data_IF_932875672215
#
_entry.id   IF_932875672215
#
_cell.length_a   1.000
_cell.length_b   1.000
_cell.length_c   1.000
_cell.angle_alpha   90.00
_cell.angle_beta   90.00
_cell.angle_gamma   90.00
#
_symmetry.space_group_name_H-M   'P 1'
#
loop_
_entity.id
_entity.type
_entity.pdbx_description
1 polymer ?
#
# COMPACT_ATOMS: atom_id res chain seq x y z
N UNK A 1 -19.31 -74.68 -42.47
CA UNK A 1 -19.95 -73.88 -42.00
C UNK A 1 -19.54 -72.87 -42.73
N UNK A 2 -19.44 -72.19 -43.71
CA UNK A 2 -18.92 -71.07 -43.80
C UNK A 2 -19.98 -69.58 -43.95
N UNK A 3 -19.32 -68.31 -43.21
CA UNK A 3 -20.73 -67.49 -42.83
C UNK A 3 -20.11 -66.15 -44.30
N UNK A 4 -20.99 -66.21 -44.77
CA UNK A 4 -20.89 -64.82 -45.89
C UNK A 4 -20.55 -63.58 -45.14
N UNK A 5 -19.67 -62.68 -46.12
CA UNK A 5 -19.08 -61.66 -45.41
C UNK A 5 -20.14 -60.62 -46.82
N UNK A 6 -20.69 -59.62 -45.86
CA UNK A 6 -21.38 -58.70 -46.62
C UNK A 6 -20.51 -57.72 -47.03
N UNK A 7 -20.44 -57.63 -48.72
CA UNK A 7 -20.05 -56.20 -49.10
C UNK A 7 -20.64 -54.95 -48.50
N UNK A 8 -19.51 -54.12 -47.72
CA UNK A 8 -20.39 -52.83 -47.51
C UNK A 8 -20.10 -52.00 -48.81
N UNK A 9 -19.36 -51.76 -49.95
CA UNK A 9 -19.33 -51.31 -50.62
C UNK A 9 -20.59 -50.22 -51.31
N UNK A 10 -21.58 -51.39 -51.63
CA UNK A 10 -22.70 -51.39 -52.55
C UNK A 10 -23.87 -50.16 -51.61
N UNK A 11 -24.06 -50.72 -50.27
CA UNK A 11 -24.00 -49.16 -49.13
C UNK A 11 -23.85 -47.71 -49.39
N UNK A 12 -22.34 -48.05 -49.19
CA UNK A 12 -21.83 -46.35 -49.32
C UNK A 12 -22.11 -45.63 -50.29
N UNK A 13 -22.02 -46.59 -51.87
CA UNK A 13 -22.71 -45.97 -52.98
C UNK A 13 -23.76 -45.11 -52.94
N UNK A 14 -25.27 -45.88 -52.46
CA UNK A 14 -26.01 -45.90 -52.49
C UNK A 14 -26.56 -44.14 -51.33
N UNK A 15 -25.74 -44.48 -50.32
CA UNK A 15 -26.17 -43.19 -49.72
C UNK A 15 -25.51 -41.90 -49.94
N UNK A 16 -24.27 -42.21 -51.14
CA UNK A 16 -23.42 -40.51 -51.33
C UNK A 16 -24.22 -40.34 -52.60
N UNK A 17 -25.01 -41.66 -53.74
CA UNK A 17 -26.17 -40.53 -54.80
C UNK A 17 -27.45 -40.41 -54.03
N UNK A 18 -27.67 -41.01 -52.65
CA UNK A 18 -29.81 -40.71 -53.06
C UNK A 18 -29.50 -39.77 -52.18
N UNK A 19 -28.67 -39.37 -51.13
CA UNK A 19 -28.29 -38.44 -49.93
C UNK A 19 -27.96 -37.47 -49.46
N UNK A 20 -27.01 -36.88 -50.73
CA UNK A 20 -26.04 -36.17 -50.79
C UNK A 20 -25.07 -35.81 -49.26
N UNK A 21 -24.70 -36.71 -48.74
CA UNK A 21 -24.32 -36.48 -47.53
C UNK A 21 -22.68 -36.34 -47.25
N UNK A 22 -22.31 -35.02 -47.80
CA UNK A 22 -20.80 -35.43 -47.24
C UNK A 22 -20.62 -35.56 -46.27
N UNK A 23 -19.87 -36.36 -45.98
CA UNK A 23 -19.14 -37.04 -44.84
C UNK A 23 -17.88 -35.27 -44.36
N UNK A 24 -18.73 -34.61 -43.62
CA UNK A 24 -17.62 -33.65 -42.91
C UNK A 24 -17.12 -34.03 -42.11
N UNK A 25 -15.72 -34.22 -41.89
CA UNK A 25 -15.04 -34.55 -41.04
C UNK A 25 -15.15 -33.40 -40.13
N UNK A 26 -15.21 -33.96 -38.65
CA UNK A 26 -15.22 -32.51 -37.84
C UNK A 26 -13.74 -31.55 -37.62
N UNK A 27 -13.53 -30.88 -38.07
CA UNK A 27 -12.25 -30.04 -37.46
C UNK A 27 -12.29 -30.30 -36.24
N UNK A 28 -11.54 -31.25 -35.13
CA UNK A 28 -10.62 -31.34 -34.15
C UNK A 28 -9.46 -30.02 -33.72
N UNK A 29 -9.90 -29.12 -34.70
CA UNK A 29 -9.03 -27.75 -33.95
C UNK A 29 -9.79 -27.49 -32.47
N UNK A 30 -9.60 -28.02 -31.28
CA UNK A 30 -9.70 -27.56 -29.83
C UNK A 30 -9.33 -26.06 -30.18
N UNK A 31 -9.82 -25.52 -30.14
CA UNK A 31 -9.72 -24.07 -29.37
C UNK A 31 -9.32 -24.00 -28.18
N UNK A 32 -7.97 -23.65 -27.87
CA UNK A 32 -7.41 -23.86 -26.60
C UNK A 32 -8.12 -22.95 -26.01
N UNK A 33 -9.03 -23.07 -24.81
CA UNK A 33 -9.34 -22.28 -24.36
C UNK A 33 -8.57 -21.82 -23.04
N UNK A 34 -7.99 -20.26 -23.50
CA UNK A 34 -7.09 -20.16 -22.29
C UNK A 34 -7.89 -19.50 -21.19
N UNK A 35 -8.18 -20.01 -20.63
CA UNK A 35 -8.71 -19.63 -18.94
C UNK A 35 -7.70 -19.45 -18.46
N UNK A 36 -7.75 -17.83 -18.43
CA UNK A 36 -6.89 -17.04 -17.76
C UNK A 36 -6.92 -16.94 -16.07
N UNK A 37 -6.88 -18.16 -15.35
CA UNK A 37 -7.13 -18.60 -14.33
C UNK A 37 -5.86 -17.23 -13.34
N UNK A 38 -5.61 -16.33 -13.95
CA UNK A 38 -4.51 -15.32 -12.93
C UNK A 38 -5.32 -14.22 -13.03
N UNK A 39 -5.78 -13.47 -12.11
CA UNK A 39 -6.48 -12.32 -11.94
C UNK A 39 -5.69 -11.26 -12.27
N UNK A 40 -5.78 -10.62 -13.36
CA UNK A 40 -5.05 -9.34 -13.76
C UNK A 40 -5.30 -8.05 -13.28
N UNK A 41 -4.17 -7.57 -12.57
CA UNK A 41 -3.97 -6.20 -12.48
C UNK A 41 -4.39 -6.27 -10.60
N UNK A 42 -4.89 -6.55 -9.87
CA UNK A 42 -4.82 -6.32 -8.03
C UNK A 42 -3.76 -6.92 -7.46
N UNK A 43 -3.22 -7.82 -8.24
CA UNK A 43 -1.70 -8.15 -7.00
C UNK A 43 -0.62 -7.65 -7.14
N UNK A 44 -0.21 -6.65 -8.27
CA UNK A 44 0.74 -5.97 -8.68
C UNK A 44 0.98 -4.86 -7.57
N UNK A 45 -0.37 -4.38 -6.80
CA UNK A 45 -0.11 -3.04 -6.71
C UNK A 45 -0.31 -3.12 -5.00
N UNK A 46 -1.00 -4.65 -4.57
CA UNK A 46 -0.67 -4.82 -3.27
C UNK A 46 0.46 -4.62 -3.26
N UNK A 47 1.37 -5.92 -3.90
CA UNK A 47 2.72 -6.11 -3.79
C UNK A 47 3.46 -4.92 -3.96
N UNK A 48 3.37 -3.76 -4.56
CA UNK A 48 4.11 -2.99 -4.69
C UNK A 48 3.99 -1.60 -3.33
N UNK A 49 2.87 -1.74 -2.64
CA UNK A 49 2.23 -1.32 -1.42
C UNK A 49 3.02 -1.83 -0.25
N UNK A 50 3.08 -3.49 0.08
CA UNK A 50 4.04 -4.20 0.64
C UNK A 50 5.49 -4.13 0.53
N UNK A 51 5.86 -3.48 -0.32
CA UNK A 51 7.20 -3.09 -0.44
C UNK A 51 8.04 -1.99 -0.40
N UNK A 52 6.61 -0.82 -0.17
CA UNK A 52 6.92 0.59 0.18
C UNK A 52 6.96 0.40 1.86
N UNK A 53 6.16 -0.33 2.55
CA UNK A 53 5.92 -1.08 3.81
C UNK A 53 7.44 -1.74 4.27
N UNK A 54 8.10 -2.21 3.79
CA UNK A 54 9.30 -3.26 3.66
C UNK A 54 10.52 -1.86 4.24
N UNK A 55 10.17 -1.21 2.99
CA UNK A 55 11.55 -0.12 2.75
C UNK A 55 10.97 1.20 3.79
N UNK A 56 10.00 1.14 4.30
CA UNK A 56 9.76 2.20 5.33
C UNK A 56 10.16 1.71 6.74
N UNK A 57 9.49 -0.03 7.10
CA UNK A 57 9.69 -0.64 8.38
C UNK A 57 11.40 -0.48 8.24
N UNK A 58 12.25 -1.04 7.84
CA UNK A 58 13.40 -1.75 7.48
C UNK A 58 14.60 -0.38 7.51
N UNK A 59 13.83 1.07 6.96
CA UNK A 59 14.72 1.86 6.48
C UNK A 59 15.93 1.91 5.02
N UNK A 60 14.87 0.38 4.27
CA UNK A 60 15.91 -0.01 3.33
C UNK A 60 16.29 1.16 1.60
N UNK A 61 17.34 1.56 1.86
CA UNK A 61 17.55 2.52 0.06
C UNK A 61 16.65 1.89 -0.79
N UNK A 62 15.90 2.77 -1.06
CA UNK A 62 14.78 2.02 -2.52
C UNK A 62 15.55 1.60 -3.87
N UNK A 63 17.30 1.50 -3.94
CA UNK A 63 18.04 1.20 -4.81
C UNK A 63 17.99 -1.06 -4.51
N UNK A 64 17.76 -0.98 -3.38
CA UNK A 64 17.65 -2.46 -2.94
C UNK A 64 16.41 -3.19 -3.69
N UNK A 65 15.33 -2.82 -4.21
CA UNK A 65 14.39 -3.24 -4.76
C UNK A 65 14.79 -4.03 -6.23
N UNK A 66 15.85 -3.09 -6.60
CA UNK A 66 16.89 -3.41 -7.69
C UNK A 66 17.73 -4.23 -8.13
N UNK A 67 18.08 -4.50 -6.96
CA UNK A 67 19.64 -5.40 -6.23
C UNK A 67 19.19 -6.89 -6.81
N UNK A 68 20.26 -7.54 -7.81
CA UNK A 68 19.88 -8.86 -7.72
C UNK A 68 19.45 -9.63 -6.84
N UNK A 69 19.79 -10.11 -5.94
CA UNK A 69 19.53 -10.96 -4.50
C UNK A 69 17.96 -10.72 -3.95
N UNK A 70 17.20 -9.83 -4.34
CA UNK A 70 15.97 -9.37 -3.84
C UNK A 70 15.67 -9.46 -5.25
N UNK A 71 15.20 -8.95 -5.96
CA UNK A 71 14.84 -10.10 -7.54
C UNK A 71 14.74 -11.07 -7.72
N UNK A 72 15.87 -12.05 -7.70
CA UNK A 72 15.99 -13.18 -7.53
C UNK A 72 14.73 -13.96 -6.02
N UNK A 73 14.55 -13.33 -5.28
CA UNK A 73 13.90 -13.66 -4.15
C UNK A 73 12.31 -13.74 -4.62
N UNK A 74 11.97 -12.34 -5.34
CA UNK A 74 11.11 -12.28 -5.49
C UNK A 74 10.42 -13.49 -7.00
N UNK A 75 11.47 -13.50 -7.96
CA UNK A 75 10.90 -14.32 -8.78
C UNK A 75 10.95 -15.87 -8.25
N UNK A 76 11.29 -16.60 -7.32
CA UNK A 76 11.26 -18.00 -6.94
C UNK A 76 9.62 -18.14 -6.28
N UNK A 77 9.03 -16.91 -6.26
CA UNK A 77 7.28 -17.23 -5.97
C UNK A 77 6.83 -16.71 -7.50
N UNK A 78 7.54 -16.18 -8.39
CA UNK A 78 6.36 -15.70 -9.35
C UNK A 78 7.92 -15.29 -10.16
N UNK A 79 7.78 -16.04 -11.21
CA UNK A 79 9.08 -15.42 -12.40
C UNK A 79 8.45 -14.64 -13.44
N UNK A 80 6.91 -13.93 -13.28
CA UNK A 80 6.53 -13.20 -14.42
C UNK A 80 6.23 -11.58 -13.33
N UNK A 81 6.80 -11.81 -12.33
CA UNK A 81 6.51 -10.51 -11.39
C UNK A 81 7.45 -8.98 -11.78
N UNK A 82 6.27 -8.12 -12.10
CA UNK A 82 7.21 -6.75 -12.23
C UNK A 82 7.13 -5.97 -11.31
N UNK A 83 8.35 -6.12 -11.02
CA UNK A 83 9.03 -5.32 -9.24
C UNK A 83 9.23 -3.85 -9.93
N UNK A 84 8.93 -2.74 -9.39
CA UNK A 84 8.59 -1.61 -8.85
C UNK A 84 10.32 -1.23 -9.03
N UNK A 85 10.63 -0.28 -10.03
CA UNK A 85 12.16 0.80 -9.85
C UNK A 85 12.00 1.76 -8.97
N UNK A 86 13.25 1.89 -8.30
CA UNK A 86 13.65 2.82 -7.69
C UNK A 86 12.83 4.50 -7.64
N UNK A 87 12.69 4.56 -8.97
CA UNK A 87 11.70 5.67 -9.32
C UNK A 87 10.65 5.46 -9.15
N UNK A 88 10.17 4.72 -9.61
CA UNK A 88 8.77 4.63 -9.09
C UNK A 88 8.11 4.28 -7.74
N UNK A 89 9.15 3.57 -6.69
CA UNK A 89 8.88 3.70 -5.43
C UNK A 89 8.78 5.25 -4.98
N UNK A 90 9.96 6.07 -5.10
CA UNK A 90 10.26 7.24 -4.60
C UNK A 90 9.08 7.90 -5.35
N UNK A 91 8.60 8.27 -7.09
CA UNK A 91 7.86 9.30 -7.51
C UNK A 91 6.36 9.14 -7.16
N UNK A 92 6.64 7.43 -7.20
CA UNK A 92 5.04 7.45 -7.03
C UNK A 92 4.12 6.68 -5.79
N UNK A 93 4.49 5.16 -5.52
CA UNK A 93 4.41 4.87 -4.22
C UNK A 93 4.24 5.47 -2.98
N UNK A 94 5.84 5.73 -3.09
CA UNK A 94 5.58 6.34 -1.71
C UNK A 94 4.93 7.71 -1.04
N UNK A 95 4.46 8.70 -2.46
CA UNK A 95 3.63 9.79 -2.12
C UNK A 95 2.29 9.08 -1.95
N UNK A 96 2.31 8.24 -3.10
CA UNK A 96 0.52 7.28 -2.78
C UNK A 96 0.34 6.80 -1.59
N UNK A 97 1.31 5.72 -1.24
CA UNK A 97 0.88 5.18 0.29
C UNK A 97 1.09 6.18 1.33
N UNK A 98 1.71 7.34 1.54
CA UNK A 98 1.52 8.55 2.01
C UNK A 98 0.28 9.18 2.25
N UNK A 99 -0.03 9.56 1.04
CA UNK A 99 -1.55 10.07 0.80
C UNK A 99 -2.52 9.13 1.42
N UNK A 100 -2.65 7.74 1.36
CA UNK A 100 -3.34 6.84 1.89
C UNK A 100 -3.86 6.68 3.38
N UNK A 101 -1.86 6.84 4.00
CA UNK A 101 -2.25 7.29 5.76
C UNK A 101 -2.69 8.09 5.78
N UNK A 102 -2.52 9.02 5.56
CA UNK A 102 -2.76 10.63 5.87
C UNK A 102 -4.48 10.74 5.94
N UNK A 103 -4.98 10.05 5.28
CA UNK A 103 -6.28 9.48 4.24
C UNK A 103 -7.31 9.05 5.84
N UNK A 104 -6.27 8.22 6.50
CA UNK A 104 -6.69 7.28 7.20
C UNK A 104 -6.82 8.00 8.23
N UNK A 105 -6.15 8.74 8.93
CA UNK A 105 -6.02 9.13 9.88
C UNK A 105 -6.89 10.05 10.55
N UNK A 106 -7.87 11.09 10.01
CA UNK A 106 -9.32 11.30 10.36
C UNK A 106 -10.15 10.73 10.99
N UNK A 107 -10.14 9.70 10.93
CA UNK A 107 -11.27 8.74 11.37
C UNK A 107 -10.88 7.86 12.40
N UNK A 108 -9.35 7.43 12.67
CA UNK A 108 -9.04 6.89 13.92
C UNK A 108 -8.91 7.34 15.04
N UNK A 109 -8.85 8.71 14.98
CA UNK A 109 -8.67 9.55 16.04
C UNK A 109 -9.94 10.04 16.42
N UNK A 110 -11.17 9.65 15.86
CA UNK A 110 -12.50 10.18 15.71
C UNK A 110 -12.98 10.20 17.10
N UNK A 111 -13.33 11.02 17.87
CA UNK A 111 -13.98 11.34 19.33
C UNK A 111 -12.74 10.80 20.19
N UNK A 112 -11.55 10.62 20.04
CA UNK A 112 -10.87 10.15 20.88
C UNK A 112 -10.38 11.65 21.89
N UNK A 113 -10.25 10.81 23.04
CA UNK A 113 -9.07 11.84 23.85
C UNK A 113 -7.87 11.85 23.96
N UNK A 114 -7.42 12.25 23.23
CA UNK A 114 -5.53 12.19 22.87
C UNK A 114 -4.68 12.67 23.57
N UNK A 115 -3.40 12.49 23.98
CA UNK A 115 -2.50 12.61 24.08
C UNK A 115 -1.47 12.95 23.45
N UNK A 116 -1.32 14.49 23.61
CA UNK A 116 0.31 14.75 22.41
C UNK A 116 1.31 14.74 23.09
N UNK A 117 2.41 14.41 22.21
CA UNK A 117 3.95 14.10 22.47
C UNK A 117 4.63 14.92 21.24
N UNK A 118 5.47 15.79 21.87
CA UNK A 118 6.23 16.44 19.99
C UNK A 118 7.50 16.72 20.99
N UNK A 119 8.20 17.15 19.15
CA UNK A 119 9.66 16.84 19.67
C UNK A 119 10.11 17.57 18.64
N UNK A 120 11.37 18.46 18.91
CA UNK A 120 12.40 19.25 17.64
C UNK A 120 13.37 18.66 17.65
N UNK A 121 14.17 18.19 16.57
CA UNK A 121 15.63 17.58 16.31
C UNK A 121 16.02 17.95 14.95
N UNK A 122 17.33 17.60 15.07
CA UNK A 122 18.29 17.74 13.97
C UNK A 122 18.86 16.40 13.46
N UNK A 123 18.67 16.71 11.83
CA UNK A 123 19.39 15.46 11.53
C UNK A 123 20.21 15.76 9.96
N UNK A 124 20.99 15.78 9.73
CA UNK A 124 22.07 15.90 8.32
C UNK A 124 21.59 17.00 8.22
N UNK A 125 22.03 18.41 9.37
CA UNK A 125 21.61 20.12 8.92
C UNK A 125 20.30 20.61 8.89
N UNK A 126 19.47 19.37 8.67
CA UNK A 126 17.86 19.72 8.99
C UNK A 126 17.50 19.71 10.08
N UNK A 127 16.39 20.60 10.30
CA UNK A 127 15.96 20.28 11.50
C UNK A 127 14.45 19.99 11.38
N UNK A 128 13.47 19.47 12.48
CA UNK A 128 12.39 18.47 12.14
C UNK A 128 12.03 18.89 13.42
N UNK A 129 10.07 19.01 13.37
CA UNK A 129 8.85 19.21 14.26
C UNK A 129 8.97 17.40 13.98
N UNK A 130 8.28 16.64 15.15
CA UNK A 130 7.81 15.42 15.13
C UNK A 130 6.88 15.79 16.51
N UNK A 131 5.77 14.99 15.55
CA UNK A 131 4.31 15.05 16.84
C UNK A 131 3.53 13.36 16.66
N UNK A 132 3.19 13.27 17.89
CA UNK A 132 2.66 11.73 18.15
C UNK A 132 0.72 11.66 18.86
N UNK A 133 -0.20 10.97 18.38
CA UNK A 133 -0.74 11.51 19.41
C UNK A 133 -1.09 10.00 19.64
N UNK A 134 -1.64 9.69 20.85
CA UNK A 134 -1.88 8.48 21.94
C UNK A 134 -3.32 8.69 22.23
N UNK A 135 -3.80 7.42 22.49
CA UNK A 135 -4.72 7.46 23.09
C UNK A 135 -5.50 6.07 23.66
N UNK A 136 -6.23 5.78 24.55
CA UNK A 136 -7.04 4.48 25.31
C UNK A 136 -7.89 4.00 24.27
N UNK A 137 -7.83 2.93 23.41
CA UNK A 137 -9.25 2.71 23.01
C UNK A 137 -10.46 1.73 23.42
N UNK A 138 -11.31 1.31 22.74
CA UNK A 138 -12.47 0.82 23.84
C UNK A 138 -11.95 -0.62 24.06
N UNK A 139 -10.38 -1.29 23.75
CA UNK A 139 -10.53 -2.06 24.34
C UNK A 139 -9.08 -1.99 25.21
N UNK A 140 -9.25 -1.14 25.91
CA UNK A 140 -7.91 -0.62 27.03
C UNK A 140 -6.59 -1.01 26.01
N UNK A 141 -6.64 -0.86 25.16
CA UNK A 141 -4.77 -1.07 23.95
C UNK A 141 -4.62 0.38 23.80
N UNK A 142 -3.54 0.60 24.29
CA UNK A 142 -2.86 1.84 23.90
C UNK A 142 -2.50 1.58 22.35
N UNK A 143 -3.20 2.90 21.46
CA UNK A 143 -2.90 3.26 20.36
C UNK A 143 -1.83 4.28 20.23
N UNK A 144 -1.06 4.31 19.12
CA UNK A 144 -0.14 5.44 18.94
C UNK A 144 -0.05 5.86 17.12
N UNK A 145 -0.73 7.46 16.99
CA UNK A 145 -0.65 7.57 15.71
C UNK A 145 0.68 8.63 15.28
N UNK A 146 1.60 8.37 14.46
CA UNK A 146 2.50 10.02 14.09
C UNK A 146 1.74 10.95 13.58
N UNK A 147 1.29 11.51 14.44
CA UNK A 147 0.30 12.94 13.64
C UNK A 147 1.42 13.88 12.29
N UNK A 148 2.22 14.03 12.47
CA UNK A 148 3.87 14.89 11.65
C UNK A 148 5.06 14.43 11.56
N UNK A 149 5.38 15.08 10.73
CA UNK A 149 7.16 15.03 10.34
C UNK A 149 7.58 15.89 9.58
N UNK A 150 7.95 16.70 10.33
CA UNK A 150 7.64 18.51 9.41
C UNK A 150 9.25 18.84 9.52
N UNK A 151 9.99 19.18 8.34
CA UNK A 151 11.01 19.85 8.03
C UNK A 151 10.69 21.74 8.68
N UNK A 152 11.40 21.76 9.40
CA UNK A 152 11.67 23.33 9.94
C UNK A 152 12.60 24.46 9.10
N UNK A 153 11.37 25.15 7.96
CA UNK A 153 11.74 26.28 7.05
C UNK A 153 12.89 27.10 7.39
N UNK A 154 12.53 27.31 9.20
CA UNK A 154 13.17 28.50 9.60
C UNK A 154 13.39 28.36 11.33
N UNK A 155 13.87 29.26 11.81
CA UNK A 155 14.13 29.07 13.31
C UNK A 155 12.86 28.79 14.01
N UNK A 156 12.78 27.70 15.06
CA UNK A 156 12.42 26.68 15.73
C UNK A 156 11.63 27.94 17.02
N UNK A 157 11.16 29.06 16.99
CA UNK A 157 10.51 29.97 17.50
C UNK A 157 8.95 29.67 18.07
N UNK A 158 8.58 29.53 19.22
CA UNK A 158 7.46 29.48 20.20
C UNK A 158 6.34 29.59 18.66
N UNK A 159 6.08 30.74 18.05
CA UNK A 159 4.76 31.23 17.35
C UNK A 159 4.53 30.20 16.24
N UNK A 160 5.83 29.53 15.68
CA UNK A 160 6.22 29.05 14.63
C UNK A 160 5.64 27.84 14.45
N UNK A 161 6.60 26.91 15.75
CA UNK A 161 5.65 25.85 16.24
C UNK A 161 4.71 25.39 16.41
N UNK A 162 3.93 27.09 17.32
CA UNK A 162 2.40 26.66 17.55
C UNK A 162 1.39 26.65 16.36
N UNK A 163 1.86 27.34 15.20
CA UNK A 163 2.01 27.93 13.74
C UNK A 163 1.31 26.28 12.96
N UNK A 164 2.68 25.79 13.23
CA UNK A 164 2.67 24.49 12.66
C UNK A 164 2.32 23.05 13.59
N UNK A 165 2.06 23.46 14.56
CA UNK A 165 1.34 22.33 15.49
C UNK A 165 -0.36 22.33 15.25
N UNK A 166 -0.78 23.44 15.17
CA UNK A 166 -2.19 24.21 15.11
C UNK A 166 -2.35 23.32 13.45
N UNK A 167 -1.57 23.78 12.70
CA UNK A 167 -1.92 23.07 10.94
C UNK A 167 -2.04 21.58 11.23
N UNK A 168 -1.43 20.99 12.25
CA UNK A 168 -1.18 19.27 12.03
C UNK A 168 -2.18 19.01 13.23
N UNK A 169 -2.57 19.15 13.77
CA UNK A 169 -3.78 18.86 14.23
C UNK A 169 -4.97 19.42 13.66
N UNK A 170 -5.17 20.30 13.11
CA UNK A 170 -6.41 20.60 12.04
C UNK A 170 -6.63 19.40 11.02
N UNK A 171 -5.67 18.31 11.09
CA UNK A 171 -5.82 17.62 9.68
C UNK A 171 -6.19 16.23 10.37
N UNK A 172 -6.68 16.32 11.57
CA UNK A 172 -7.19 15.24 12.75
C UNK A 172 -8.91 15.47 13.31
N UNK A 173 -9.47 14.36 13.27
CA UNK A 173 -10.35 14.90 14.31
C UNK A 173 -10.30 13.94 15.91
N UNK A 174 -10.37 15.00 16.43
CA UNK A 174 -10.17 14.43 18.27
C UNK A 174 -11.83 15.09 18.69
N UNK A 175 -11.88 14.89 19.76
CA UNK A 175 -12.40 15.47 21.37
C UNK A 175 -11.80 16.48 22.09
N UNK A 176 -10.36 16.01 22.55
CA UNK A 176 -9.77 16.75 23.19
C UNK A 176 -8.69 16.60 23.80
N UNK A 177 -7.65 17.20 23.70
CA UNK A 177 -6.47 17.08 24.16
C UNK A 177 -5.83 16.98 25.31
N UNK A 178 -5.79 16.21 26.24
CA UNK A 178 -5.65 15.78 27.72
C UNK A 178 -4.38 15.74 28.09
N UNK A 179 -3.36 15.88 27.76
CA UNK A 179 -2.28 15.63 28.05
C UNK A 179 -1.02 16.08 27.24
N UNK A 180 0.25 16.96 27.30
CA UNK A 180 1.14 17.33 26.25
C UNK A 180 2.83 16.60 26.96
N UNK A 181 3.12 15.84 25.83
CA UNK A 181 4.49 15.60 26.32
C UNK A 181 5.12 16.27 25.50
N UNK A 182 6.80 16.63 25.85
CA UNK A 182 7.75 17.49 25.27
C UNK A 182 8.94 17.32 26.18
N UNK A 183 10.02 17.77 25.31
CA UNK A 183 11.55 18.27 26.08
C UNK A 183 11.78 19.16 27.26
N UNK A 184 12.66 19.90 27.12
CA UNK A 184 12.73 21.05 27.97
C UNK A 184 13.54 21.84 27.58
N UNK A 185 13.10 21.96 26.19
CA UNK A 185 13.07 23.27 25.03
C UNK A 185 12.44 24.63 25.39
N UNK A 186 12.92 25.67 25.72
CA UNK A 186 12.61 27.07 26.14
C UNK A 186 11.27 27.47 24.97
N UNK A 187 11.65 27.10 23.36
CA UNK A 187 10.52 26.91 22.67
C UNK A 187 9.41 26.30 22.69
N UNK A 188 9.64 25.20 22.89
CA UNK A 188 8.52 24.03 23.02
C UNK A 188 7.62 24.16 24.10
N UNK A 189 8.27 24.76 25.28
CA UNK A 189 7.25 24.92 26.55
C UNK A 189 6.49 26.76 26.13
N UNK A 190 7.25 27.13 25.30
CA UNK A 190 6.34 28.48 24.96
C UNK A 190 5.08 27.78 23.95
N UNK A 191 5.27 27.14 23.00
CA UNK A 191 4.70 26.51 22.18
C UNK A 191 3.08 25.45 23.15
N UNK A 192 3.67 24.79 23.94
CA UNK A 192 2.81 24.18 24.57
C UNK A 192 1.73 25.73 25.44
N UNK A 193 2.18 26.46 25.91
CA UNK A 193 1.58 27.39 26.37
C UNK A 193 0.70 28.06 25.55
N UNK A 194 0.87 28.52 24.44
CA UNK A 194 0.56 29.36 23.79
C UNK A 194 -0.60 28.46 22.91
N UNK A 195 -0.50 26.94 22.94
CA UNK A 195 -1.72 26.11 22.20
C UNK A 195 -2.77 25.87 23.40
N UNK A 196 -2.29 26.05 24.96
CA UNK A 196 -3.35 26.16 25.84
C UNK A 196 -3.16 24.87 26.53
N UNK A 197 -2.05 24.46 26.68
CA UNK A 197 -1.53 22.98 27.26
C UNK A 197 -0.54 23.81 28.31
N UNK A 198 -0.48 24.34 29.21
CA UNK A 198 0.31 25.13 29.92
C UNK A 198 1.20 23.86 30.19
N UNK A 199 2.73 23.88 31.04
CA UNK A 199 3.49 22.62 31.50
C UNK A 199 3.73 23.81 33.07
N UNK A 200 3.12 23.21 34.05
CA UNK A 200 3.44 22.73 35.73
C UNK A 200 5.02 23.25 35.59
#
# INVERSE_FOLDING_TARGET
>A
MEVASASTTTRKKHLHQVHKIEASTPDLTQKKFKMNFFPQASGSNELNEKIVEFVAEFGVPFHAVEAHSFTNLMQLSNKNIKLPSRHEISKEWVPLTAAKIRSRKKNVTEDQYISLSFDEYSNNGRRFLSAVCMWINENWNKETLRLSVVPLMQRATADYLTELMTSELQKINYSDVVAVTRDGGTSVRKTCNQLGYPST
#
